data_IF_087507463053
#
_entry.id   IF_087507463053
#
_cell.length_a   1.000
_cell.length_b   1.000
_cell.length_c   1.000
_cell.angle_alpha   90.00
_cell.angle_beta   90.00
_cell.angle_gamma   90.00
#
_symmetry.space_group_name_H-M   'P 1'
#
loop_
_entity.id
_entity.type
_entity.pdbx_description
1 polymer ?
#
# COMPACT_ATOMS: atom_id res chain seq x y z
N UNK A 1 0.20 -23.44 -11.10
CA UNK A 1 -0.89 -23.91 -12.07
C UNK A 1 -0.19 -23.58 -13.56
N UNK A 2 -0.12 -24.47 -14.22
CA UNK A 2 0.06 -24.91 -15.56
C UNK A 2 -0.85 -25.16 -16.56
N UNK A 3 -1.11 -24.60 -17.50
CA UNK A 3 -2.11 -25.07 -19.10
C UNK A 3 -1.30 -24.46 -19.96
N UNK A 4 -1.93 -25.57 -21.01
CA UNK A 4 -1.10 -25.73 -22.22
C UNK A 4 -2.32 -26.25 -23.25
N UNK A 5 -2.83 -25.68 -24.21
CA UNK A 5 -3.68 -25.67 -25.36
C UNK A 5 -2.93 -25.47 -26.97
N UNK A 6 -2.88 -27.10 -27.50
CA UNK A 6 -2.22 -27.12 -28.80
C UNK A 6 -3.36 -26.56 -29.87
N UNK A 7 -2.45 -25.76 -30.40
CA UNK A 7 -3.37 -25.93 -31.87
C UNK A 7 -4.99 -25.09 -31.72
N UNK A 8 -4.50 -24.20 -30.84
CA UNK A 8 -5.88 -23.34 -30.85
C UNK A 8 -5.97 -22.56 -31.97
N UNK A 9 -7.44 -23.08 -32.56
CA UNK A 9 -8.04 -22.11 -33.89
C UNK A 9 -8.59 -21.03 -33.59
N UNK A 10 -7.75 -19.70 -34.24
CA UNK A 10 -8.92 -18.58 -33.63
C UNK A 10 -10.00 -18.70 -34.38
N UNK A 11 -11.27 -18.29 -33.95
CA UNK A 11 -12.51 -18.32 -34.89
C UNK A 11 -12.75 -16.69 -35.77
N UNK A 12 -11.83 -15.54 -35.68
CA UNK A 12 -11.67 -14.47 -35.83
C UNK A 12 -10.59 -14.36 -36.79
N UNK A 13 -9.31 -14.91 -36.45
CA UNK A 13 -8.09 -14.59 -37.55
C UNK A 13 -7.67 -15.90 -38.54
N UNK A 14 -8.39 -17.20 -38.09
CA UNK A 14 -8.32 -18.68 -38.57
C UNK A 14 -6.72 -18.73 -38.54
N UNK A 15 -6.16 -18.10 -37.56
CA UNK A 15 -4.29 -18.27 -37.34
C UNK A 15 -4.70 -19.92 -36.02
N UNK A 16 -3.87 -20.79 -36.09
CA UNK A 16 -3.49 -21.62 -35.06
C UNK A 16 -2.32 -21.56 -34.54
N UNK A 17 -2.25 -21.22 -32.85
CA UNK A 17 -1.71 -21.03 -32.34
C UNK A 17 -1.73 -21.97 -31.01
N UNK A 18 -0.53 -21.85 -30.53
CA UNK A 18 -0.22 -22.70 -29.12
C UNK A 18 -0.52 -21.99 -28.03
N UNK A 19 -1.76 -21.81 -26.84
CA UNK A 19 -1.31 -21.11 -25.73
C UNK A 19 -1.68 -21.18 -24.54
N UNK A 20 -0.76 -21.15 -23.66
CA UNK A 20 -0.59 -21.26 -22.55
C UNK A 20 -0.64 -20.56 -21.20
N UNK A 21 -0.83 -20.81 -20.35
CA UNK A 21 -0.68 -19.57 -18.87
C UNK A 21 0.15 -20.52 -17.76
N UNK A 22 1.01 -19.40 -17.26
CA UNK A 22 1.76 -20.18 -15.99
C UNK A 22 1.21 -18.78 -14.30
N UNK A 23 0.83 -19.31 -13.57
CA UNK A 23 0.52 -19.29 -12.11
C UNK A 23 1.03 -19.96 -10.94
N UNK A 24 1.76 -19.05 -10.62
CA UNK A 24 2.75 -19.55 -9.24
C UNK A 24 2.83 -18.27 -8.51
N UNK A 25 2.09 -19.15 -7.10
CA UNK A 25 2.07 -18.18 -5.70
C UNK A 25 3.06 -19.22 -4.98
N UNK A 26 4.08 -18.46 -4.66
CA UNK A 26 4.56 -19.07 -3.24
C UNK A 26 5.06 -18.10 -1.90
N UNK A 27 4.84 -18.68 -0.85
CA UNK A 27 4.74 -18.13 0.36
C UNK A 27 5.91 -18.63 1.36
N UNK A 28 6.87 -18.18 1.67
CA UNK A 28 7.70 -19.01 2.53
C UNK A 28 7.72 -17.62 3.42
N UNK A 29 7.40 -18.74 4.88
CA UNK A 29 8.10 -18.06 6.32
C UNK A 29 9.37 -17.90 6.41
N UNK A 30 10.46 -16.97 6.65
CA UNK A 30 11.69 -17.08 6.35
C UNK A 30 12.41 -17.60 8.46
N UNK A 31 11.30 -17.32 9.20
CA UNK A 31 11.48 -17.79 10.48
C UNK A 31 13.03 -17.17 11.49
N UNK A 32 12.73 -15.47 11.05
CA UNK A 32 13.99 -14.75 11.43
C UNK A 32 13.57 -14.64 12.99
N UNK A 33 14.62 -15.03 13.87
CA UNK A 33 14.60 -14.79 15.09
C UNK A 33 14.55 -13.25 15.89
N UNK A 34 14.93 -12.27 15.01
CA UNK A 34 14.48 -11.33 15.34
C UNK A 34 13.46 -10.62 15.33
N UNK A 35 12.06 -11.48 14.53
CA UNK A 35 10.82 -10.80 14.17
C UNK A 35 9.69 -11.37 14.34
N UNK A 36 8.97 -10.89 14.46
CA UNK A 36 7.21 -11.76 14.91
C UNK A 36 6.75 -12.53 13.69
N UNK A 37 6.90 -11.85 13.06
CA UNK A 37 6.90 -12.31 11.57
C UNK A 37 8.06 -11.89 10.34
N UNK A 38 8.37 -13.46 9.67
CA UNK A 38 9.19 -12.87 8.16
C UNK A 38 8.76 -13.62 7.22
N UNK A 39 8.13 -13.11 5.95
CA UNK A 39 7.50 -13.91 4.68
C UNK A 39 8.15 -13.10 3.55
N UNK A 40 8.17 -13.96 3.12
CA UNK A 40 8.77 -13.58 1.52
C UNK A 40 7.60 -14.73 0.62
N UNK A 41 7.25 -13.53 -0.29
CA UNK A 41 5.99 -13.69 -1.16
C UNK A 41 6.45 -12.96 -2.64
N UNK A 42 6.27 -14.74 -3.38
CA UNK A 42 6.26 -14.55 -5.43
C UNK A 42 4.88 -15.22 -5.20
N UNK A 43 4.48 -14.13 -6.45
CA UNK A 43 3.40 -14.29 -7.12
C UNK A 43 3.78 -13.46 -8.79
N UNK A 44 3.90 -14.96 -9.76
CA UNK A 44 3.96 -14.45 -11.00
C UNK A 44 2.33 -15.36 -11.76
N UNK A 45 2.04 -14.23 -12.72
CA UNK A 45 1.03 -14.52 -13.37
C UNK A 45 1.56 -14.38 -14.99
N UNK A 46 1.32 -15.35 -15.85
CA UNK A 46 1.61 -15.23 -17.10
C UNK A 46 1.07 -15.82 -18.66
N UNK A 47 0.21 -15.51 -19.14
CA UNK A 47 -0.40 -15.78 -20.51
C UNK A 47 0.11 -14.98 -21.23
N UNK A 48 -0.12 -16.42 -22.43
CA UNK A 48 0.60 -16.39 -23.59
C UNK A 48 -0.46 -15.70 -24.65
N UNK A 49 -1.14 -15.25 -24.09
CA UNK A 49 -2.65 -14.62 -25.47
C UNK A 49 -3.21 -13.82 -24.65
N UNK A 50 -3.60 -12.50 -24.59
CA UNK A 50 -4.86 -11.79 -24.18
C UNK A 50 -5.77 -11.91 -24.06
N UNK A 51 -6.11 -13.22 -24.73
CA UNK A 51 -7.63 -13.18 -24.52
C UNK A 51 -8.03 -14.55 -23.78
N UNK A 52 -6.68 -15.43 -23.57
CA UNK A 52 -6.27 -16.63 -23.22
C UNK A 52 -7.37 -16.61 -21.57
N UNK A 53 -7.67 -16.20 -20.79
CA UNK A 53 -8.70 -15.70 -19.57
C UNK A 53 -9.82 -15.73 -19.74
N UNK A 54 -10.32 -15.25 -20.93
CA UNK A 54 -11.94 -15.27 -21.20
C UNK A 54 -12.33 -16.34 -22.24
N UNK A 55 -11.15 -16.91 -23.23
CA UNK A 55 -11.65 -17.99 -23.64
C UNK A 55 -11.79 -19.52 -22.74
N UNK A 56 -10.60 -19.50 -21.99
CA UNK A 56 -10.84 -20.62 -20.95
C UNK A 56 -11.00 -20.35 -19.13
N UNK A 57 -12.12 -19.29 -19.58
CA UNK A 57 -12.55 -19.02 -17.86
C UNK A 57 -12.89 -20.11 -17.35
N UNK A 58 -14.72 -20.99 -17.75
CA UNK A 58 -14.30 -22.26 -17.07
C UNK A 58 -13.72 -23.12 -16.90
N UNK A 59 -12.15 -23.24 -17.60
CA UNK A 59 -11.38 -24.41 -16.88
C UNK A 59 -10.73 -23.81 -16.33
N UNK A 60 -9.99 -22.50 -15.81
CA UNK A 60 -9.25 -21.80 -14.81
C UNK A 60 -10.20 -21.50 -13.69
N UNK A 61 -11.76 -22.10 -13.49
CA UNK A 61 -12.03 -21.69 -12.34
C UNK A 61 -12.13 -22.26 -11.63
N UNK A 62 -11.79 -23.42 -11.24
CA UNK A 62 -10.89 -24.41 -10.16
C UNK A 62 -9.75 -24.10 -9.96
N UNK A 63 -9.06 -23.30 -10.44
CA UNK A 63 -7.56 -23.02 -9.93
C UNK A 63 -7.83 -21.61 -9.04
N UNK A 64 -7.05 -22.18 -7.81
CA UNK A 64 -7.17 -21.00 -6.40
C UNK A 64 -5.74 -19.79 -6.62
N UNK A 65 -4.91 -20.14 -8.15
CA UNK A 65 -4.12 -18.80 -8.34
C UNK A 65 -4.09 -18.09 -9.33
N UNK A 66 -6.33 -18.50 -10.00
CA UNK A 66 -6.27 -17.65 -11.21
C UNK A 66 -6.54 -15.96 -10.82
N UNK A 67 -5.91 -15.14 -11.96
CA UNK A 67 -6.07 -13.98 -11.49
C UNK A 67 -7.66 -13.51 -11.11
N UNK A 68 -8.00 -12.31 -10.39
CA UNK A 68 -9.16 -11.99 -10.16
C UNK A 68 -9.80 -11.26 -11.39
N UNK A 69 -8.81 -10.36 -11.75
CA UNK A 69 -9.03 -9.72 -12.77
C UNK A 69 -8.31 -10.39 -14.02
N UNK A 70 -9.35 -9.89 -15.20
CA UNK A 70 -8.77 -10.95 -16.37
C UNK A 70 -8.45 -10.10 -17.17
N UNK A 71 -8.47 -8.67 -16.84
CA UNK A 71 -7.45 -7.76 -18.07
C UNK A 71 -6.38 -7.01 -18.06
N UNK A 72 -5.92 -7.59 -16.29
CA UNK A 72 -4.88 -7.46 -15.93
C UNK A 72 -3.74 -8.24 -14.76
N UNK A 73 -2.83 -8.38 -15.47
CA UNK A 73 -1.72 -9.26 -14.51
C UNK A 73 -0.91 -8.55 -13.57
N UNK A 74 -0.87 -9.16 -12.37
CA UNK A 74 -0.16 -8.78 -11.36
C UNK A 74 1.33 -9.55 -11.10
N UNK A 75 2.47 -9.45 -11.45
CA UNK A 75 3.22 -10.35 -10.72
C UNK A 75 4.05 -9.30 -9.70
N UNK A 76 4.51 -10.17 -8.69
CA UNK A 76 5.38 -9.42 -7.90
C UNK A 76 6.14 -10.35 -6.59
N UNK A 77 6.94 -10.02 -5.82
CA UNK A 77 8.44 -10.45 -5.44
C UNK A 77 8.02 -9.05 -3.99
N UNK A 78 7.41 -9.87 -3.09
CA UNK A 78 7.43 -9.25 -1.65
C UNK A 78 7.99 -9.46 -0.07
N UNK A 79 8.86 -8.81 0.51
CA UNK A 79 9.27 -9.43 1.88
C UNK A 79 8.39 -8.13 2.67
N UNK A 80 7.98 -9.01 3.94
CA UNK A 80 7.57 -8.49 5.08
C UNK A 80 8.09 -9.04 6.14
N UNK A 81 8.39 -8.45 6.58
CA UNK A 81 8.82 -8.04 8.68
C UNK A 81 8.30 -7.45 9.45
N UNK A 82 7.88 -8.20 10.25
CA UNK A 82 7.30 -7.66 11.65
C UNK A 82 7.89 -7.62 12.73
N UNK A 83 7.17 -6.68 13.41
CA UNK A 83 7.91 -6.84 15.63
C UNK A 83 6.71 -6.10 16.08
N UNK A 84 6.64 -5.82 17.31
CA UNK A 84 6.00 -5.45 18.32
C UNK A 84 6.03 -3.85 18.05
N UNK A 85 6.81 -3.65 17.54
CA UNK A 85 7.02 -1.90 17.04
C UNK A 85 7.49 -1.61 15.72
N UNK A 86 7.38 -2.36 15.00
CA UNK A 86 8.04 -2.33 13.91
C UNK A 86 7.37 -3.06 12.34
N UNK A 87 7.10 -2.81 11.08
CA UNK A 87 6.49 -3.26 10.11
C UNK A 87 7.32 -2.80 9.18
N UNK A 88 7.49 -3.45 8.09
CA UNK A 88 8.36 -3.53 7.41
C UNK A 88 7.72 -4.17 6.42
N UNK A 89 7.32 -3.59 4.88
CA UNK A 89 7.13 -4.44 3.91
C UNK A 89 8.06 -3.53 2.74
N UNK A 90 8.50 -4.52 1.69
CA UNK A 90 9.59 -3.91 0.31
C UNK A 90 8.88 -5.02 -0.40
N UNK A 91 9.10 -4.47 -1.59
CA UNK A 91 8.62 -5.31 -3.06
C UNK A 91 9.50 -4.79 -4.60
N UNK A 92 8.95 -5.93 -5.70
CA UNK A 92 8.58 -5.22 -6.58
C UNK A 92 7.40 -6.00 -7.24
N UNK A 93 7.20 -5.20 -8.13
CA UNK A 93 5.63 -5.50 -8.84
C UNK A 93 5.74 -4.80 -10.18
N UNK A 94 4.90 -6.06 -11.48
CA UNK A 94 4.70 -5.94 -12.18
C UNK A 94 3.44 -6.34 -12.78
N UNK A 95 2.69 -4.90 -13.66
CA UNK A 95 1.53 -4.87 -14.48
C UNK A 95 1.72 -4.84 -15.36
N UNK A 96 1.08 -6.06 -16.04
CA UNK A 96 0.71 -6.05 -17.51
C UNK A 96 -1.37 -6.30 -17.95
N UNK A 97 -1.16 -4.89 -18.64
CA UNK A 97 -3.00 -4.94 -19.02
C UNK A 97 -2.75 -5.91 -20.65
N UNK A 98 -3.45 -6.44 -20.45
CA UNK A 98 -4.08 -7.09 -21.43
C UNK A 98 -5.11 -6.82 -22.42
N UNK A 99 -5.38 -5.87 -22.00
CA UNK A 99 -6.18 -5.20 -23.42
C UNK A 99 -5.74 -3.75 -24.16
N UNK A 100 -4.34 -3.64 -23.78
CA UNK A 100 -3.31 -2.81 -24.84
C UNK A 100 -2.65 -4.40 -25.61
N UNK A 101 -2.73 -3.73 -26.78
CA UNK A 101 -2.63 -5.33 -27.71
C UNK A 101 -0.50 -4.63 -28.21
N UNK A 102 -0.38 -3.99 -28.01
CA UNK A 102 0.93 -3.73 -28.56
C UNK A 102 1.39 -2.00 -28.30
N UNK A 103 2.13 -1.37 -27.07
CA UNK A 103 2.32 -0.62 -26.70
C UNK A 103 2.89 -0.18 -25.66
N UNK A 104 3.38 1.06 -25.23
CA UNK A 104 4.92 1.14 -23.91
C UNK A 104 3.93 1.13 -22.75
N UNK A 105 2.65 1.13 -23.15
CA UNK A 105 1.68 1.27 -21.84
C UNK A 105 1.18 0.05 -21.45
N UNK A 106 1.25 -0.91 -22.06
CA UNK A 106 1.39 -2.52 -21.68
C UNK A 106 1.21 -3.05 -20.50
N UNK A 107 2.82 -2.40 -19.91
CA UNK A 107 3.81 -2.69 -18.47
C UNK A 107 3.72 -1.76 -17.97
N UNK A 108 3.36 -1.64 -16.32
CA UNK A 108 3.79 -0.69 -15.64
C UNK A 108 4.39 -1.40 -14.42
N UNK A 109 5.57 -1.12 -14.07
CA UNK A 109 6.48 -1.01 -12.74
C UNK A 109 6.65 -0.56 -11.56
N UNK A 110 6.52 -1.47 -10.36
CA UNK A 110 6.84 -0.27 -9.14
C UNK A 110 8.41 -1.08 -8.87
N UNK A 111 9.36 -0.70 -8.72
CA UNK A 111 10.64 -1.00 -8.84
C UNK A 111 11.51 -0.14 -7.98
N UNK A 112 12.23 -0.14 -6.71
CA UNK A 112 11.40 -1.03 -5.87
C UNK A 112 10.28 -0.19 -5.12
N UNK A 113 9.30 -0.84 -4.44
CA UNK A 113 8.51 -0.24 -3.59
C UNK A 113 9.10 -0.49 -1.42
N UNK A 114 8.92 0.53 -0.83
CA UNK A 114 9.00 0.30 0.39
C UNK A 114 7.89 0.97 1.68
N UNK A 115 7.17 0.21 2.01
CA UNK A 115 6.82 0.67 3.72
C UNK A 115 7.85 0.33 4.79
N UNK A 116 7.46 1.45 5.69
CA UNK A 116 8.28 1.14 6.81
C UNK A 116 7.51 1.93 8.29
N UNK A 117 7.50 1.13 9.14
CA UNK A 117 6.06 2.35 10.28
C UNK A 117 6.99 1.43 11.19
N UNK A 118 7.40 2.63 12.29
CA UNK A 118 7.91 2.29 13.76
C UNK A 118 7.59 2.77 14.70
N UNK A 119 7.30 2.26 15.84
CA UNK A 119 6.91 2.95 17.02
C UNK A 119 8.25 3.27 18.15
N UNK A 120 8.83 4.53 17.84
CA UNK A 120 10.16 4.72 18.47
C UNK A 120 10.05 4.69 20.00
N UNK A 121 9.08 5.54 20.16
CA UNK A 121 9.12 5.20 21.87
C UNK A 121 7.70 5.52 22.72
N UNK A 122 7.20 4.59 23.23
CA UNK A 122 6.20 5.31 23.96
C UNK A 122 6.53 5.48 25.74
N UNK A 123 5.33 6.55 25.88
CA UNK A 123 5.46 6.69 27.41
C UNK A 123 6.89 8.38 27.47
N UNK A 124 7.15 8.56 25.98
CA UNK A 124 7.75 10.12 25.96
C UNK A 124 7.50 11.18 26.36
N UNK A 125 7.55 11.72 27.01
CA UNK A 125 6.60 13.65 27.35
C UNK A 125 5.44 13.07 27.55
N UNK A 126 4.96 11.77 27.84
CA UNK A 126 3.48 11.08 28.42
C UNK A 126 3.15 11.13 27.13
N UNK A 127 3.64 10.45 25.82
CA UNK A 127 3.07 10.00 24.79
C UNK A 127 3.67 9.55 23.83
N UNK A 128 3.47 9.39 22.92
CA UNK A 128 4.31 7.98 21.54
C UNK A 128 4.49 8.87 21.03
N UNK A 129 5.98 8.48 20.35
CA UNK A 129 6.57 9.01 18.79
C UNK A 129 6.60 7.79 17.97
N UNK A 130 6.34 8.03 17.04
CA UNK A 130 6.08 6.98 15.61
C UNK A 130 6.59 7.54 14.18
N UNK A 131 7.22 6.51 13.74
CA UNK A 131 7.87 6.94 12.73
C UNK A 131 7.46 6.93 11.26
N UNK A 132 6.89 6.89 10.36
CA UNK A 132 6.70 6.05 9.31
C UNK A 132 7.53 6.96 7.89
N UNK A 133 7.95 5.77 7.05
CA UNK A 133 8.56 6.04 5.59
C UNK A 133 8.03 5.20 4.70
N UNK A 134 7.81 5.72 3.36
CA UNK A 134 7.53 5.03 2.45
C UNK A 134 8.18 5.80 1.30
N UNK A 135 8.36 4.75 0.31
CA UNK A 135 8.71 5.05 -1.24
C UNK A 135 8.29 3.86 -2.53
N UNK A 136 8.24 5.01 -3.41
CA UNK A 136 7.92 4.06 -4.30
C UNK A 136 8.69 4.93 -5.53
N UNK A 137 9.17 3.63 -6.69
CA UNK A 137 9.42 3.79 -8.53
C UNK A 137 8.97 3.76 -9.13
N UNK A 138 7.93 4.44 -9.90
CA UNK A 138 6.59 4.12 -10.38
C UNK A 138 7.56 4.39 -11.86
N UNK A 139 7.42 2.99 -13.01
CA UNK A 139 7.92 3.27 -14.19
C UNK A 139 6.69 2.59 -15.05
N UNK A 140 5.89 3.64 -15.80
CA UNK A 140 4.97 3.37 -17.09
C UNK A 140 5.52 3.87 -18.34
N UNK A 141 4.61 3.54 -19.33
CA UNK A 141 5.63 3.51 -20.71
C UNK A 141 7.09 3.01 -21.37
N UNK A 142 7.49 2.37 -20.03
CA UNK A 142 8.59 1.94 -20.17
C UNK A 142 9.86 3.23 -20.21
N UNK A 143 9.45 4.67 -20.21
CA UNK A 143 9.94 5.63 -20.18
C UNK A 143 9.82 7.02 -19.30
N UNK A 144 8.60 7.35 -18.58
CA UNK A 144 7.81 7.34 -17.38
C UNK A 144 8.14 7.18 -16.26
N UNK A 145 8.84 7.84 -15.82
CA UNK A 145 9.37 7.20 -13.94
C UNK A 145 9.03 8.71 -13.40
N UNK A 146 8.14 7.89 -12.05
CA UNK A 146 7.79 8.92 -11.14
C UNK A 146 8.38 8.12 -9.91
N UNK A 147 9.59 9.11 -8.76
CA UNK A 147 9.79 8.34 -8.01
C UNK A 147 9.55 9.30 -6.68
N UNK A 148 8.97 8.95 -5.51
CA UNK A 148 8.77 9.74 -4.22
C UNK A 148 9.28 8.75 -2.90
N UNK A 149 9.69 9.53 -2.16
CA UNK A 149 9.69 9.51 -0.67
C UNK A 149 8.92 10.26 0.28
N UNK A 150 8.13 9.83 0.74
CA UNK A 150 7.72 10.16 1.81
C UNK A 150 8.09 9.46 3.09
N UNK A 151 8.25 10.71 4.42
CA UNK A 151 8.87 10.57 5.76
C UNK A 151 7.93 11.20 6.64
N UNK A 152 7.49 10.65 7.76
CA UNK A 152 6.39 11.18 8.88
C UNK A 152 6.87 10.70 10.16
N UNK A 153 7.11 11.80 10.98
CA UNK A 153 7.12 11.86 12.45
C UNK A 153 6.07 12.30 13.45
N UNK A 154 5.63 11.34 13.94
CA UNK A 154 4.15 12.04 14.44
C UNK A 154 4.26 11.98 15.88
N UNK A 155 4.21 12.66 16.85
CA UNK A 155 3.69 12.74 18.36
C UNK A 155 2.75 12.53 18.70
N UNK A 156 1.88 12.05 19.44
CA UNK A 156 0.92 11.93 20.05
C UNK A 156 0.56 11.88 21.85
N UNK A 157 0.33 12.47 22.63
CA UNK A 157 0.08 13.00 24.21
C UNK A 157 -0.69 12.20 24.61
N UNK A 158 -0.38 11.40 25.31
CA UNK A 158 -1.74 10.96 26.17
C UNK A 158 -2.47 11.84 26.78
N UNK A 159 -3.95 11.38 26.98
CA UNK A 159 -4.65 12.41 27.53
C UNK A 159 -4.73 12.87 29.07
N UNK A 160 -5.01 13.92 28.88
CA UNK A 160 -4.18 14.82 30.47
C UNK A 160 -6.57 15.39 30.65
N UNK A 161 -6.66 14.89 32.11
CA UNK A 161 -7.87 15.12 32.34
C UNK A 161 -8.13 15.71 33.43
N UNK A 162 -8.86 16.72 33.64
CA UNK A 162 -8.18 17.94 34.61
C UNK A 162 -9.29 17.49 35.51
N UNK A 163 -9.43 18.31 36.64
CA UNK A 163 -10.52 17.82 37.96
C UNK A 163 -11.80 17.98 37.61
N UNK A 164 -12.20 18.53 36.95
CA UNK A 164 -13.59 18.97 36.63
C UNK A 164 -13.98 17.93 35.00
N UNK A 165 -13.24 17.50 35.09
CA UNK A 165 -13.57 16.00 33.76
C UNK A 165 -13.23 16.88 32.62
N UNK A 166 -12.32 18.14 31.75
CA UNK A 166 -12.42 18.53 30.56
C UNK A 166 -10.75 17.60 30.49
N UNK A 167 -11.33 16.68 29.41
CA UNK A 167 -9.47 15.81 28.52
C UNK A 167 -9.08 16.95 27.52
N UNK A 168 -8.15 16.77 27.82
CA UNK A 168 -7.13 17.31 26.43
C UNK A 168 -6.04 16.49 26.08
N UNK A 169 -5.63 16.29 24.57
CA UNK A 169 -4.52 15.91 24.55
C UNK A 169 -3.67 16.92 23.22
N UNK A 170 -2.87 16.66 22.63
CA UNK A 170 -1.79 17.24 21.81
C UNK A 170 -1.16 16.48 20.79
N UNK A 171 -0.92 16.67 19.52
CA UNK A 171 -0.16 15.93 18.44
C UNK A 171 0.73 16.80 17.82
N UNK A 172 1.58 16.56 17.20
CA UNK A 172 2.57 17.07 16.34
C UNK A 172 3.22 16.26 15.29
N UNK A 173 2.37 16.62 14.07
CA UNK A 173 3.28 15.59 12.74
C UNK A 173 4.42 16.40 12.02
N UNK A 174 4.72 15.55 11.49
CA UNK A 174 6.21 16.38 10.51
C UNK A 174 5.96 15.40 9.16
N UNK A 175 6.13 16.16 8.24
CA UNK A 175 5.67 15.32 7.26
C UNK A 175 6.83 16.00 6.33
N UNK A 176 8.02 15.05 5.45
CA UNK A 176 8.84 15.37 4.36
C UNK A 176 8.35 14.50 3.36
N UNK A 177 7.83 15.29 2.27
CA UNK A 177 8.12 14.51 1.15
C UNK A 177 9.22 15.01 0.10
N UNK A 178 10.23 13.94 -0.85
CA UNK A 178 11.05 13.75 -1.47
C UNK A 178 10.58 13.91 -2.70
N UNK A 179 10.02 13.82 -3.86
CA UNK A 179 9.59 13.63 -5.35
C UNK A 179 10.63 14.47 -6.47
N UNK A 180 10.82 13.14 -7.97
CA UNK A 180 11.26 13.51 -8.92
C UNK A 180 10.53 12.79 -10.09
N UNK A 181 10.60 13.61 -11.10
CA UNK A 181 9.68 12.87 -12.21
C UNK A 181 10.89 12.79 -13.66
N UNK A 182 10.31 11.78 -14.24
CA UNK A 182 11.00 12.00 -15.85
C UNK A 182 9.59 11.61 -16.79
N UNK A 183 9.62 12.43 -17.66
CA UNK A 183 8.71 12.73 -18.79
C UNK A 183 7.29 12.22 -18.09
N UNK A 184 6.35 13.00 -17.01
CA UNK A 184 5.53 13.28 -16.42
C UNK A 184 4.79 13.98 -15.50
N UNK A 185 4.00 14.88 -15.93
CA UNK A 185 3.04 15.91 -15.12
C UNK A 185 2.96 16.22 -13.78
N UNK A 186 2.98 14.79 -12.96
CA UNK A 186 3.02 14.50 -11.23
C UNK A 186 3.76 15.59 -10.72
N UNK A 187 5.18 15.42 -11.08
CA UNK A 187 6.51 15.74 -10.16
C UNK A 187 7.84 16.12 -10.99
N UNK A 188 7.78 16.91 -10.63
CA UNK A 188 9.12 17.98 -11.89
C UNK A 188 10.19 16.65 -12.24
N UNK A 189 11.42 17.54 -12.86
CA UNK A 189 12.14 16.39 -13.55
C UNK A 189 13.60 16.72 -12.41
N UNK A 190 13.31 18.17 -11.88
CA UNK A 190 14.23 17.87 -10.19
C UNK A 190 13.66 17.63 -9.35
N UNK A 191 14.80 17.25 -8.57
CA UNK A 191 14.73 16.65 -7.07
C UNK A 191 13.49 17.86 -6.50
N UNK A 192 12.62 17.48 -5.96
CA UNK A 192 11.88 18.42 -4.68
C UNK A 192 12.19 17.50 -3.83
N UNK A 193 11.86 19.40 -2.46
CA UNK A 193 11.98 18.15 -0.87
C UNK A 193 10.48 19.47 -1.17
N UNK A 194 9.86 18.73 0.16
CA UNK A 194 8.48 19.44 0.64
C UNK A 194 8.55 19.46 1.71
N UNK A 195 8.37 20.04 2.85
CA UNK A 195 8.28 19.70 4.35
C UNK A 195 7.25 20.45 4.93
N UNK A 196 6.24 19.85 5.80
CA UNK A 196 4.66 20.25 6.52
C UNK A 196 4.80 19.99 7.83
N UNK A 197 4.31 20.84 8.60
CA UNK A 197 3.69 20.54 9.96
C UNK A 197 2.64 21.03 10.50
N UNK A 198 2.48 20.26 11.42
CA UNK A 198 1.11 19.77 11.83
C UNK A 198 0.95 20.16 13.50
N UNK A 199 0.48 21.15 14.31
CA UNK A 199 0.47 20.90 15.46
C UNK A 199 -1.39 20.98 15.67
N UNK A 200 -1.95 19.89 16.27
CA UNK A 200 -3.19 19.92 17.19
C UNK A 200 -3.33 19.97 18.83
N UNK A 201 -4.34 20.08 18.93
CA UNK A 201 -4.87 20.50 20.17
C UNK A 201 -6.47 20.14 20.89
N UNK A 202 -6.54 19.11 21.03
CA UNK A 202 -8.22 18.31 21.58
C UNK A 202 -8.62 18.91 22.27
N UNK A 203 -9.60 19.61 22.58
CA UNK A 203 -10.56 19.42 23.51
C UNK A 203 -11.83 18.62 23.72
N UNK A 204 -11.93 17.70 24.93
CA UNK A 204 -13.73 16.74 24.70
C UNK A 204 -13.75 16.95 26.23
N UNK A 205 -15.14 17.13 26.46
CA UNK A 205 -15.68 17.04 28.03
C UNK A 205 -16.49 16.36 27.96
N UNK A 206 -16.71 15.04 28.45
CA UNK A 206 -17.81 13.65 28.94
C UNK A 206 -18.55 14.13 29.26
N UNK A 207 -19.56 14.26 28.92
CA UNK A 207 -21.06 14.53 30.17
C UNK A 207 -22.24 12.92 30.19
N UNK A 208 -22.36 12.72 31.02
CA UNK A 208 -23.33 11.46 31.44
C UNK A 208 -24.39 11.74 32.07
N UNK A 209 -25.36 11.84 31.65
CA UNK A 209 -26.95 12.17 32.76
C UNK A 209 -27.42 10.32 32.54
N UNK A 210 -27.60 9.64 33.61
CA UNK A 210 -28.15 8.21 33.97
C UNK A 210 -29.91 8.93 35.04
N UNK A 211 -30.35 7.91 33.79
CA UNK A 211 -31.81 7.77 34.56
C UNK A 211 -31.61 6.36 35.04
N UNK A 212 -33.26 6.05 35.53
CA UNK A 212 -33.54 4.80 36.05
C UNK A 212 -33.70 3.57 34.97
N UNK A 213 -34.29 4.04 33.57
CA UNK A 213 -33.97 3.50 32.75
C UNK A 213 -33.26 3.47 31.65
N UNK A 214 -32.09 4.79 31.65
CA UNK A 214 -32.11 5.36 30.55
C UNK A 214 -30.24 5.56 30.75
N UNK A 215 -29.13 5.71 30.15
CA UNK A 215 -27.87 6.94 30.04
C UNK A 215 -27.75 7.47 28.59
N UNK A 216 -27.59 8.80 28.73
CA UNK A 216 -27.38 9.63 27.71
C UNK A 216 -26.18 10.31 28.01
N UNK A 217 -25.31 10.42 26.81
CA UNK A 217 -23.88 10.68 26.71
C UNK A 217 -23.75 11.88 25.41
N UNK A 218 -23.22 13.24 26.22
CA UNK A 218 -23.18 14.01 25.31
C UNK A 218 -21.73 14.38 25.67
N UNK A 219 -20.89 14.74 24.16
CA UNK A 219 -19.26 14.85 24.43
C UNK A 219 -19.22 15.78 23.64
N UNK A 220 -18.76 16.98 23.99
CA UNK A 220 -18.36 18.43 23.45
C UNK A 220 -16.95 18.19 22.99
N UNK A 221 -16.85 18.74 21.76
CA UNK A 221 -15.12 18.57 20.98
C UNK A 221 -14.54 19.72 20.88
N UNK A 222 -13.77 20.11 20.96
CA UNK A 222 -13.13 21.53 20.13
C UNK A 222 -11.90 21.21 19.61
N UNK A 223 -11.52 21.62 18.47
CA UNK A 223 -10.11 21.02 17.81
C UNK A 223 -9.33 22.25 17.53
N UNK A 224 -8.27 22.44 17.47
CA UNK A 224 -7.35 23.74 17.01
C UNK A 224 -6.55 22.95 16.61
N UNK A 225 -5.98 23.54 15.41
CA UNK A 225 -4.92 23.42 14.40
C UNK A 225 -4.23 24.36 13.89
N UNK A 226 -2.79 24.10 13.82
CA UNK A 226 -2.05 25.01 13.43
C UNK A 226 -1.20 24.35 12.26
N UNK A 227 -0.97 25.05 11.11
CA UNK A 227 0.20 24.33 10.29
C UNK A 227 1.07 25.85 9.89
N UNK A 228 2.23 25.87 10.69
CA UNK A 228 3.15 26.81 10.15
C UNK A 228 3.61 26.83 8.92
N UNK A 229 3.40 27.40 8.07
CA UNK A 229 4.03 27.73 6.43
C UNK A 229 5.21 27.90 6.55
#
# INVERSE_FOLDING_TARGET
>A
DVGYVNRYKSTTTNKTNNLSHYFLDFDQDLNLENYNSSNLKLSLKKVSNDNYLKIFDQHITKSKLRPEDFDNLNSSIKIFLNNEDFNFESGIESYEDLQIKNGSDRYQYNLPYYNYDRLISQNYFEGNISFGSNGNNYLSNTNKLETNITNNITYNSLDYISNFGLKNNFSFSLKNLNSIGKKTSKYKSNPQIELASLFNVDFSMPFEKKDENSANFLTPKLSFRFNPS
#
